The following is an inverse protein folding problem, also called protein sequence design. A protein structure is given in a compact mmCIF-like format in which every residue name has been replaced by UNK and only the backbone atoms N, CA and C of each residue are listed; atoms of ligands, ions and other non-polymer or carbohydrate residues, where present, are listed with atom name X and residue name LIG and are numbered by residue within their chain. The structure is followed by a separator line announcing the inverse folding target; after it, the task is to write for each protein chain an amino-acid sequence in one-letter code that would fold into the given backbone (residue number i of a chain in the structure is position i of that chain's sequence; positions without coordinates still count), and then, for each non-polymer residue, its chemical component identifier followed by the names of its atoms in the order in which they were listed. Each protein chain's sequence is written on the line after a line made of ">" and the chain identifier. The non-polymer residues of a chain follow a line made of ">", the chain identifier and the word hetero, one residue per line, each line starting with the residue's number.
data_IF_282350493789
#
_entry.id   IF_282350493789
#
_cell.length_a   1.000
_cell.length_b   1.000
_cell.length_c   1.000
_cell.angle_alpha   90.00
_cell.angle_beta   90.00
_cell.angle_gamma   90.00
#
_symmetry.space_group_name_H-M   'P 1'
#
loop_
_entity.id
_entity.type
_entity.pdbx_description
1 polymer ?
#
# COMPACT_ATOMS: atom_id res chain seq x y z
N UNK A 1 2.37 18.37 21.42
CA UNK A 1 2.97 17.90 20.19
C UNK A 1 1.79 16.58 19.73
N UNK A 2 1.40 17.07 18.60
CA UNK A 2 0.60 15.68 18.05
C UNK A 2 1.86 15.20 16.90
N UNK A 3 2.46 13.73 16.98
CA UNK A 3 2.95 12.92 15.98
C UNK A 3 2.53 12.97 14.63
N UNK A 4 3.50 13.18 13.84
CA UNK A 4 3.19 13.66 12.41
C UNK A 4 2.71 12.56 11.83
N UNK A 5 1.29 12.45 11.01
CA UNK A 5 1.08 11.43 10.40
C UNK A 5 1.92 10.86 9.02
N UNK A 6 2.60 9.53 9.22
CA UNK A 6 3.42 9.05 7.79
C UNK A 6 2.63 8.56 7.25
N UNK A 7 2.65 9.03 5.81
CA UNK A 7 2.18 7.89 4.49
C UNK A 7 3.11 7.78 3.87
N UNK A 8 4.20 6.25 3.57
CA UNK A 8 4.98 5.40 3.42
C UNK A 8 4.19 4.80 1.54
N UNK A 9 5.16 5.11 0.47
CA UNK A 9 4.78 5.01 -0.55
C UNK A 9 5.44 3.52 -0.86
N UNK A 10 4.63 2.48 -1.03
CA UNK A 10 5.33 0.55 -1.61
C UNK A 10 5.35 0.32 -2.77
N UNK A 11 6.07 0.38 -3.35
CA UNK A 11 6.37 0.28 -4.71
C UNK A 11 6.89 -1.07 -5.23
N UNK A 12 6.35 -1.51 -6.20
CA UNK A 12 6.71 -2.99 -6.93
C UNK A 12 6.35 -2.83 -8.77
N UNK A 13 8.06 -3.16 -8.92
CA UNK A 13 8.77 -2.24 -9.94
C UNK A 13 8.89 -3.59 -10.83
N UNK A 14 8.24 -4.14 -11.79
CA UNK A 14 8.78 -5.20 -13.28
C UNK A 14 9.07 -4.39 -14.32
N UNK A 15 9.91 -5.24 -14.70
CA UNK A 15 10.36 -5.00 -15.89
C UNK A 15 10.98 -5.85 -16.42
N UNK A 16 10.90 -6.17 -18.49
CA UNK A 16 11.20 -6.61 -18.76
C UNK A 16 12.90 -6.48 -19.71
N UNK A 17 13.65 -7.75 -19.62
CA UNK A 17 14.91 -7.53 -20.05
C UNK A 17 15.09 -8.48 -21.27
N UNK A 18 16.13 -7.60 -22.69
CA UNK A 18 16.55 -8.40 -23.36
C UNK A 18 18.17 -8.51 -23.37
N UNK A 19 18.53 -9.46 -22.79
CA UNK A 19 20.06 -10.01 -22.53
C UNK A 19 21.29 -9.68 -23.65
N UNK A 20 20.26 -9.84 -24.62
CA UNK A 20 20.87 -9.69 -25.87
C UNK A 20 21.65 -8.29 -26.41
N UNK A 21 20.79 -7.71 -25.67
CA UNK A 21 20.70 -5.53 -25.92
C UNK A 21 22.13 -5.41 -24.85
N UNK A 22 22.78 -6.04 -23.64
CA UNK A 22 23.39 -5.09 -22.77
C UNK A 22 24.82 -6.15 -22.40
N UNK A 23 25.53 -5.93 -22.22
CA UNK A 23 26.98 -7.23 -21.44
C UNK A 23 26.61 -6.66 -19.99
N UNK A 24 25.90 -6.51 -19.46
CA UNK A 24 25.26 -6.36 -18.10
C UNK A 24 24.77 -7.24 -17.36
N UNK A 25 24.67 -7.91 -16.27
CA UNK A 25 24.28 -9.18 -15.50
C UNK A 25 22.68 -9.03 -15.53
N UNK A 26 21.28 -9.53 -15.49
CA UNK A 26 20.39 -9.28 -14.63
C UNK A 26 20.60 -8.85 -13.20
N UNK A 27 21.32 -9.05 -12.44
CA UNK A 27 21.33 -8.55 -11.57
C UNK A 27 22.08 -6.98 -11.59
N UNK A 28 22.90 -6.73 -12.06
CA UNK A 28 23.62 -5.44 -11.85
C UNK A 28 22.50 -4.64 -12.47
N UNK A 29 21.65 -4.94 -13.72
CA UNK A 29 20.42 -3.92 -14.00
C UNK A 29 19.66 -3.82 -12.81
N UNK A 30 18.80 -4.99 -12.28
CA UNK A 30 18.24 -4.64 -11.10
C UNK A 30 18.85 -3.78 -9.77
N UNK A 31 20.45 -4.13 -9.62
CA UNK A 31 20.96 -2.92 -8.52
C UNK A 31 21.17 -1.85 -9.37
N UNK A 32 20.81 -1.18 -10.48
CA UNK A 32 20.89 0.11 -11.30
C UNK A 32 19.59 0.61 -10.89
N UNK A 33 18.33 -0.11 -11.09
CA UNK A 33 16.76 0.33 -10.67
C UNK A 33 16.71 0.73 -9.35
N UNK A 34 17.26 -0.03 -8.98
CA UNK A 34 16.95 0.06 -7.18
C UNK A 34 17.67 1.31 -6.80
N UNK A 35 18.72 1.66 -7.07
CA UNK A 35 19.81 2.83 -7.19
C UNK A 35 18.78 3.96 -7.06
N UNK A 36 18.38 3.94 -8.43
CA UNK A 36 17.64 5.05 -9.81
C UNK A 36 16.71 5.44 -8.74
N UNK A 37 15.69 4.07 -8.21
CA UNK A 37 14.47 4.22 -7.32
C UNK A 37 14.74 5.29 -5.76
N UNK A 38 15.73 4.77 -5.21
CA UNK A 38 16.25 5.16 -3.79
C UNK A 38 16.64 6.28 -4.54
N UNK A 39 17.39 6.81 -5.41
CA UNK A 39 17.79 8.44 -5.54
C UNK A 39 16.53 9.46 -6.10
N UNK A 40 15.98 8.90 -6.63
CA UNK A 40 14.54 9.56 -7.10
C UNK A 40 13.58 9.67 -5.78
N UNK A 41 13.45 9.45 -4.92
CA UNK A 41 12.98 9.28 -3.88
C UNK A 41 14.03 10.52 -2.57
N UNK A 42 14.86 10.17 -2.47
CA UNK A 42 16.08 11.13 -1.86
C UNK A 42 15.90 12.72 -2.46
N UNK A 43 16.26 12.46 -3.82
CA UNK A 43 16.08 14.00 -4.21
C UNK A 43 14.73 14.86 -4.63
N UNK A 44 13.81 13.91 -4.58
CA UNK A 44 12.00 14.69 -5.16
C UNK A 44 11.18 14.63 -4.13
N UNK A 45 11.02 13.43 -3.51
CA UNK A 45 10.23 13.51 -2.60
C UNK A 45 10.53 13.29 -1.22
N UNK A 46 11.95 13.67 -0.41
CA UNK A 46 12.23 14.11 1.13
C UNK A 46 12.07 15.74 1.46
N UNK A 47 10.96 15.86 0.30
CA UNK A 47 10.92 17.49 0.75
C UNK A 47 9.47 17.94 1.09
N UNK A 48 8.55 18.68 1.44
CA UNK A 48 7.43 19.22 1.80
C UNK A 48 7.09 19.80 0.59
N UNK A 49 5.84 18.86 0.27
CA UNK A 49 4.99 19.46 -0.91
C UNK A 49 5.59 19.16 -2.64
N UNK A 50 6.10 18.02 -2.32
CA UNK A 50 6.49 17.00 -3.48
C UNK A 50 5.28 16.15 -3.87
N UNK A 51 5.01 15.59 -5.04
CA UNK A 51 4.10 15.34 -6.00
C UNK A 51 5.12 13.99 -6.80
N UNK A 52 4.68 12.86 -6.20
CA UNK A 52 5.13 11.49 -6.96
C UNK A 52 4.65 11.54 -7.80
N UNK A 53 4.89 11.28 -9.24
CA UNK A 53 4.58 11.05 -10.43
C UNK A 53 5.45 9.79 -10.92
N UNK A 54 4.45 8.63 -11.27
CA UNK A 54 5.16 7.61 -11.56
C UNK A 54 5.78 7.63 -12.66
N UNK A 55 5.12 8.69 -13.56
CA UNK A 55 5.62 7.99 -15.27
C UNK A 55 7.33 8.65 -15.33
N UNK A 56 7.25 10.02 -14.46
CA UNK A 56 8.84 10.41 -14.44
C UNK A 56 9.99 9.54 -13.81
N UNK A 57 9.41 8.32 -12.93
CA UNK A 57 10.06 7.25 -12.33
C UNK A 57 10.20 6.30 -13.42
N UNK A 58 9.36 6.22 -13.76
CA UNK A 58 9.30 4.83 -15.27
C UNK A 58 10.35 5.22 -15.87
N UNK A 59 10.20 6.58 -16.90
CA UNK A 59 10.92 6.94 -18.03
C UNK A 59 12.51 6.94 -17.35
N UNK A 60 12.69 7.11 -15.76
CA UNK A 60 14.46 7.50 -15.66
C UNK A 60 14.56 5.94 -15.34
N UNK A 61 13.43 4.87 -15.22
CA UNK A 61 14.23 3.50 -15.53
C UNK A 61 14.16 2.71 -16.79
N UNK A 62 13.43 3.33 -17.64
CA UNK A 62 13.45 2.76 -19.24
C UNK A 62 14.41 3.10 -19.98
N UNK A 63 14.99 4.36 -19.48
CA UNK A 63 16.30 5.24 -19.77
C UNK A 63 17.86 4.62 -19.44
N UNK A 64 17.30 3.57 -18.26
CA UNK A 64 18.83 3.09 -17.66
C UNK A 64 19.69 2.05 -18.52
N UNK A 65 19.28 0.88 -19.31
CA UNK A 65 19.64 0.25 -20.23
C UNK A 65 18.79 0.34 -21.46
N UNK A 66 19.72 -0.11 -22.54
CA UNK A 66 18.75 -0.49 -23.62
C UNK A 66 18.27 -1.86 -23.73
N UNK A 67 18.65 -2.51 -22.91
CA UNK A 67 18.43 -3.75 -22.41
C UNK A 67 16.79 -3.89 -22.08
N UNK A 68 16.23 -2.65 -21.71
CA UNK A 68 14.91 -2.72 -20.56
C UNK A 68 14.25 -2.28 -21.87
N UNK A 69 13.25 -3.11 -22.42
CA UNK A 69 12.04 -3.03 -23.17
C UNK A 69 11.15 -2.05 -22.55
N UNK A 70 10.79 -2.17 -21.78
CA UNK A 70 9.33 -1.77 -21.16
C UNK A 70 9.37 -2.11 -19.54
N UNK A 71 8.83 -1.21 -18.33
CA UNK A 71 8.91 -1.19 -17.09
C UNK A 71 7.41 -0.93 -16.70
N UNK A 72 6.85 -1.82 -15.67
CA UNK A 72 5.56 -1.52 -15.08
C UNK A 72 5.89 -1.17 -13.11
N UNK A 73 5.03 -0.07 -12.76
CA UNK A 73 5.19 -0.01 -11.85
C UNK A 73 3.76 -0.11 -10.63
N UNK A 74 3.30 -0.60 -9.78
CA UNK A 74 2.02 -0.83 -9.12
C UNK A 74 2.50 0.36 -7.44
N UNK A 75 2.14 0.93 -7.24
CA UNK A 75 2.04 2.10 -6.25
C UNK A 75 0.94 1.80 -5.19
N UNK A 76 1.69 1.65 -4.16
CA UNK A 76 0.24 1.22 -2.99
C UNK A 76 0.81 2.11 -1.88
N UNK A 77 0.32 3.13 -1.37
CA UNK A 77 -0.37 3.95 0.03
C UNK A 77 -0.41 2.80 1.47
N UNK A 78 0.91 2.80 2.29
CA UNK A 78 0.71 2.71 3.69
C UNK A 78 0.63 3.40 4.99
N UNK A 79 -0.46 3.41 5.42
CA UNK A 79 -0.57 4.24 6.80
C UNK A 79 -0.80 3.27 7.99
N UNK A 80 -0.08 3.64 9.25
CA UNK A 80 0.01 2.59 9.99
C UNK A 80 -0.67 3.83 11.26
N UNK A 81 -1.39 2.84 11.43
CA UNK A 81 -1.87 3.60 13.57
C UNK A 81 -2.15 2.34 14.07
N UNK A 82 -2.24 3.16 15.43
CA UNK A 82 -1.85 1.99 17.06
C UNK A 82 -3.47 2.20 17.60
N UNK A 83 -4.17 0.48 17.21
CA UNK A 83 -5.58 0.49 17.81
C UNK A 83 -5.59 0.94 19.15
N UNK A 84 -6.59 0.91 20.11
CA UNK A 84 -6.51 0.31 21.44
C UNK A 84 -7.13 -0.65 21.27
N UNK A 85 -6.47 -1.82 22.25
CA UNK A 85 -6.75 -3.16 22.11
C UNK A 85 -8.05 -3.36 23.50
N UNK A 86 -8.97 -4.21 23.28
CA UNK A 86 -9.82 -4.60 23.76
C UNK A 86 -11.48 -4.01 23.73
N UNK A 87 -10.73 -2.28 23.25
CA UNK A 87 -11.76 -1.60 23.28
C UNK A 87 -12.40 -1.04 21.98
N UNK A 88 -13.61 -1.50 21.93
CA UNK A 88 -14.45 -1.25 20.68
C UNK A 88 -14.36 0.58 20.16
N UNK A 89 -14.11 1.13 19.29
CA UNK A 89 -13.60 2.40 18.90
C UNK A 89 -13.66 2.37 17.53
N UNK A 90 -14.09 3.94 17.20
CA UNK A 90 -14.16 3.84 15.68
C UNK A 90 -12.88 4.81 15.56
N UNK A 91 -11.99 4.07 14.34
CA UNK A 91 -10.87 4.86 13.78
C UNK A 91 -11.33 5.79 12.14
N UNK A 92 -10.15 7.08 12.01
CA UNK A 92 -10.26 7.30 10.60
C UNK A 92 -9.42 7.32 9.85
N UNK A 93 -9.24 6.40 9.05
CA UNK A 93 -7.37 7.21 8.44
C UNK A 93 -7.77 7.75 7.22
N UNK A 94 -6.86 9.16 7.02
CA UNK A 94 -6.96 9.95 5.82
C UNK A 94 -5.87 9.52 5.34
N UNK A 95 -5.85 9.08 4.08
CA UNK A 95 -4.83 9.48 2.92
C UNK A 95 -4.48 10.50 2.13
N UNK A 96 -3.69 11.19 1.95
CA UNK A 96 -3.42 12.81 0.84
C UNK A 96 -3.74 12.46 -0.31
N UNK A 97 -4.10 11.53 -0.71
CA UNK A 97 -4.89 10.88 -2.11
C UNK A 97 -5.69 10.37 -2.50
N UNK A 98 -6.63 10.61 -3.63
CA UNK A 98 -8.08 9.53 -3.78
C UNK A 98 -7.45 8.12 -3.63
N UNK A 99 -8.54 7.31 -3.31
CA UNK A 99 -7.94 5.60 -3.49
C UNK A 99 -8.65 5.34 -4.38
N UNK A 100 -8.37 4.17 -5.02
CA UNK A 100 -9.05 3.91 -6.45
C UNK A 100 -10.50 3.15 -6.00
N UNK A 101 -11.50 3.18 -7.12
CA UNK A 101 -12.64 2.73 -7.16
C UNK A 101 -12.69 1.30 -6.68
N UNK A 102 -13.75 0.44 -6.06
CA UNK A 102 -14.03 -0.35 -6.30
C UNK A 102 -14.20 -1.13 -7.02
N UNK A 103 -13.21 -2.32 -6.80
CA UNK A 103 -12.82 -3.26 -8.20
C UNK A 103 -13.85 -4.66 -8.42
N UNK A 104 -14.18 -5.14 -9.20
CA UNK A 104 -14.72 -6.66 -9.26
C UNK A 104 -13.77 -8.09 -8.74
N UNK A 105 -12.23 -7.55 -9.25
CA UNK A 105 -11.46 -8.70 -9.18
C UNK A 105 -10.08 -8.27 -8.37
N UNK A 106 -9.92 -7.11 -7.83
CA UNK A 106 -9.15 -6.67 -7.09
C UNK A 106 -9.59 -6.19 -5.64
N UNK A 107 -8.69 -6.74 -4.48
CA UNK A 107 -9.02 -5.77 -3.23
C UNK A 107 -8.07 -4.49 -3.07
N UNK A 108 -8.54 -2.88 -3.04
CA UNK A 108 -8.57 -2.24 -2.63
C UNK A 108 -7.80 -1.60 -1.44
N UNK A 109 -8.58 -1.86 -0.13
CA UNK A 109 -7.89 -1.88 1.01
C UNK A 109 -7.84 -3.18 1.48
N UNK A 110 -6.73 -3.29 1.93
CA UNK A 110 -6.03 -4.24 2.91
C UNK A 110 -5.53 -3.84 4.11
N UNK A 111 -5.25 -4.83 5.25
CA UNK A 111 -4.74 -4.44 6.64
C UNK A 111 -3.73 -5.03 6.37
N UNK A 112 -2.38 -5.38 7.51
CA UNK A 112 -1.34 -6.08 7.99
C UNK A 112 -2.26 -6.98 8.74
N UNK A 113 -1.68 -8.16 9.16
CA UNK A 113 -2.46 -8.74 10.47
C UNK A 113 -2.41 -8.60 11.64
N UNK A 114 -3.96 -8.56 12.54
CA UNK A 114 -3.71 -8.54 13.31
C UNK A 114 -4.32 -9.84 14.69
N UNK A 115 -4.73 -9.64 15.49
CA UNK A 115 -5.25 -10.64 16.58
C UNK A 115 -6.86 -10.19 16.83
N UNK A 116 -7.94 -11.21 16.42
CA UNK A 116 -9.22 -10.78 16.89
C UNK A 116 -9.84 -12.20 17.17
N UNK A 117 -11.15 -12.25 18.70
CA UNK A 117 -11.42 -13.31 18.43
C UNK A 117 -10.78 -14.86 18.96
N UNK A 118 -9.31 -14.49 19.50
CA UNK A 118 -8.11 -15.37 18.60
C UNK A 118 -7.98 -16.06 17.63
N UNK A 119 -7.84 -15.13 17.17
CA UNK A 119 -7.34 -15.12 15.35
C UNK A 119 -6.66 -14.51 14.94
N UNK A 120 -5.66 -14.76 13.90
CA UNK A 120 -5.32 -13.88 13.00
C UNK A 120 -5.83 -13.33 12.26
N UNK A 121 -6.30 -12.49 12.06
CA UNK A 121 -7.57 -11.72 10.89
C UNK A 121 -6.58 -10.36 9.97
N UNK A 122 -7.67 -10.04 8.84
CA UNK A 122 -7.31 -8.89 8.69
C UNK A 122 -8.37 -7.96 7.96
N UNK A 123 -7.89 -6.70 7.53
CA UNK A 123 -9.13 -6.11 6.57
C UNK A 123 -8.83 -6.00 5.27
N UNK A 124 -9.94 -6.35 4.76
CA UNK A 124 -9.89 -5.85 3.53
C UNK A 124 -11.54 -5.34 3.02
N UNK A 125 -11.53 -4.91 1.69
CA UNK A 125 -13.04 -4.69 1.63
C UNK A 125 -13.65 -5.82 0.34
N UNK A 126 -14.88 -5.69 0.19
CA UNK A 126 -15.53 -6.55 -0.33
C UNK A 126 -15.46 -6.31 -1.83
N UNK A 127 -15.54 -7.25 -2.69
CA UNK A 127 -15.68 -6.97 -4.21
C UNK A 127 -16.69 -5.98 -4.90
N UNK A 128 -16.29 -5.21 -5.54
CA UNK A 128 -17.41 -4.24 -6.03
C UNK A 128 -18.17 -3.40 -4.85
N UNK A 129 -17.63 -3.17 -3.91
CA UNK A 129 -18.05 -2.62 -2.61
C UNK A 129 -16.77 -1.50 -2.24
N UNK A 130 -17.64 -0.26 -1.62
CA UNK A 130 -16.43 0.16 -0.68
C UNK A 130 -16.53 -0.21 1.16
N UNK A 131 -17.38 -1.39 1.31
CA UNK A 131 -17.52 -2.03 2.54
C UNK A 131 -16.33 -2.84 2.97
N UNK A 132 -16.04 -2.33 4.13
CA UNK A 132 -15.20 -3.28 5.00
C UNK A 132 -15.55 -4.47 5.70
N UNK A 133 -14.47 -5.85 5.95
CA UNK A 133 -14.64 -7.19 6.24
C UNK A 133 -13.32 -7.45 7.15
N UNK A 134 -13.87 -8.33 8.27
CA UNK A 134 -12.76 -8.43 9.10
C UNK A 134 -13.00 -10.18 8.77
N UNK A 135 -11.98 -10.45 8.15
CA UNK A 135 -11.67 -11.93 7.70
C UNK A 135 -10.35 -12.55 8.39
N UNK A 136 -10.62 -13.71 8.88
CA UNK A 136 -9.29 -14.57 9.26
C UNK A 136 -8.49 -15.23 8.26
N UNK A 137 -7.39 -15.47 8.57
CA UNK A 137 -6.40 -16.02 7.49
C UNK A 137 -6.77 -17.42 6.92
N UNK A 138 -7.78 -18.36 7.54
CA UNK A 138 -8.07 -19.55 7.00
C UNK A 138 -9.55 -19.38 5.59
N UNK A 139 -9.89 -17.73 5.56
CA UNK A 139 -11.35 -16.84 4.83
C UNK A 139 -12.36 -17.03 5.45
N UNK A 140 -12.60 -17.31 7.13
CA UNK A 140 -13.53 -17.35 7.47
C UNK A 140 -14.02 -15.66 7.77
N UNK A 141 -15.05 -15.17 7.32
CA UNK A 141 -15.72 -13.96 7.78
C UNK A 141 -16.16 -13.55 9.20
N UNK A 142 -15.44 -12.91 9.88
CA UNK A 142 -15.02 -12.34 10.96
C UNK A 142 -16.29 -11.82 11.30
N UNK A 143 -16.39 -10.53 10.84
CA UNK A 143 -16.91 -9.46 10.84
C UNK A 143 -17.33 -9.17 9.02
N UNK A 144 -18.56 -9.36 8.53
CA UNK A 144 -19.07 -9.01 7.79
C UNK A 144 -19.27 -6.97 7.43
N UNK A 145 -19.16 -6.45 8.44
CA UNK A 145 -19.34 -5.01 8.12
C UNK A 145 -18.74 -4.20 9.06
N UNK A 146 -17.69 -3.68 8.97
CA UNK A 146 -16.30 -3.36 10.11
C UNK A 146 -16.37 -1.68 10.03
N UNK A 147 -16.72 -1.02 8.72
CA UNK A 147 -17.14 0.38 8.32
C UNK A 147 -16.71 0.06 6.68
N UNK A 148 -16.17 1.72 6.05
CA UNK A 148 -16.04 1.58 4.39
C UNK A 148 -14.66 3.05 4.04
N UNK A 149 -14.58 2.69 3.13
CA UNK A 149 -13.71 3.78 2.48
C UNK A 149 -14.47 4.64 1.76
N UNK A 150 -13.94 6.12 1.64
CA UNK A 150 -14.34 7.10 0.52
C UNK A 150 -13.15 6.88 -0.65
N UNK A 151 -13.21 6.68 -1.95
CA UNK A 151 -12.63 6.75 -3.03
C UNK A 151 -12.22 8.20 -3.11
N UNK A 152 -13.24 9.37 -3.38
CA UNK A 152 -12.70 10.82 -3.55
C UNK A 152 -11.88 11.65 -2.65
N UNK A 153 -12.80 11.13 -1.51
CA UNK A 153 -12.18 11.67 0.06
C UNK A 153 -10.58 11.11 0.21
N UNK A 154 -10.13 10.07 -0.42
CA UNK A 154 -9.02 9.41 0.34
C UNK A 154 -9.31 8.70 1.92
N UNK A 155 -10.44 8.81 2.11
CA UNK A 155 -10.28 8.01 3.84
C UNK A 155 -10.88 6.78 3.97
N UNK A 156 -10.82 6.18 5.25
CA UNK A 156 -11.11 4.80 5.49
C UNK A 156 -11.40 4.86 6.57
N UNK A 157 -12.92 4.31 7.44
CA UNK A 157 -13.41 4.50 8.58
C UNK A 157 -14.19 3.15 9.10
N UNK A 158 -13.12 3.18 9.98
CA UNK A 158 -14.00 2.44 10.80
C UNK A 158 -14.48 2.33 12.11
N UNK A 159 -15.92 1.10 12.80
CA UNK A 159 -16.49 1.50 13.66
C UNK A 159 -16.80 -0.06 14.41
N UNK A 160 -16.23 0.01 15.34
CA UNK A 160 -16.52 -0.93 16.62
C UNK A 160 -15.61 -1.82 16.64
N UNK A 161 -14.63 -1.71 15.97
CA UNK A 161 -12.94 -1.88 15.96
C UNK A 161 -12.25 -2.24 17.08
N UNK A 162 -12.14 -3.08 17.57
CA UNK A 162 -12.03 -3.95 19.12
C UNK A 162 -10.66 -5.59 18.36
N UNK A 163 -9.79 -4.64 18.14
CA UNK A 163 -8.61 -5.98 18.24
C UNK A 163 -8.25 -6.45 19.27
N UNK A 164 -7.73 -7.35 19.59
CA UNK A 164 -7.28 -8.28 21.31
C UNK A 164 -5.54 -8.18 21.50
N UNK A 165 -4.98 -7.46 19.74
CA UNK A 165 -3.64 -8.10 19.59
C UNK A 165 -3.24 -7.55 18.00
N UNK A 166 -1.97 -7.26 18.16
CA UNK A 166 -1.44 -7.31 16.28
C UNK A 166 -0.13 -7.76 15.98
N UNK A 167 0.36 -7.94 15.14
CA UNK A 167 1.80 -7.73 14.59
C UNK A 167 2.43 -7.15 14.66
N UNK A 168 3.63 -6.65 15.30
CA UNK A 168 4.06 -5.83 15.47
C UNK A 168 3.65 -4.21 16.36
N UNK A 169 4.18 -3.39 15.87
CA UNK A 169 3.75 -2.27 16.98
C UNK A 169 2.66 -1.28 15.89
N UNK A 170 1.96 -1.69 15.27
CA UNK A 170 1.08 -1.30 14.04
C UNK A 170 0.32 -1.45 13.64
N UNK A 171 -0.70 -1.21 13.26
CA UNK A 171 -1.65 -1.84 12.06
C UNK A 171 -1.82 -1.12 10.92
N UNK A 172 -1.57 -1.64 9.78
CA UNK A 172 -1.22 -0.94 8.39
C UNK A 172 -2.32 -1.37 7.52
N UNK A 173 -3.03 -0.60 6.80
CA UNK A 173 -3.56 -0.28 6.16
C UNK A 173 -3.15 0.11 4.42
N UNK A 174 -3.18 -1.02 3.11
CA UNK A 174 -2.47 -0.70 2.02
C UNK A 174 -4.29 -0.37 1.60
N UNK A 175 -3.80 0.56 0.08
CA UNK A 175 -4.54 0.88 -0.69
C UNK A 175 -3.81 0.79 -2.16
N UNK A 176 -4.68 0.69 -3.38
CA UNK A 176 -4.31 0.69 -4.38
C UNK A 176 -4.21 2.27 -5.05
N UNK A 177 -3.61 2.65 -5.92
CA UNK A 177 -3.63 3.88 -6.49
C UNK A 177 -3.69 3.83 -8.32
#
# INVERSE_FOLDING_TARGET
>A
FVDPVTTDLVLTTTFNLDPDLTGSTPQAIQSLVQNTINNFFTTNLKKFNKVFRRSNLLTLIDALDPAILNSKMEVQLRQGFIPTLNVSLAYTISLPVTIAEPSATDYIVRSTNFTFNNQTCFIRNLLSSNKLQIISVDGSIEVDNIGSFESTAGTISLVGFKPTGFEGNKTVSYTHL
#
